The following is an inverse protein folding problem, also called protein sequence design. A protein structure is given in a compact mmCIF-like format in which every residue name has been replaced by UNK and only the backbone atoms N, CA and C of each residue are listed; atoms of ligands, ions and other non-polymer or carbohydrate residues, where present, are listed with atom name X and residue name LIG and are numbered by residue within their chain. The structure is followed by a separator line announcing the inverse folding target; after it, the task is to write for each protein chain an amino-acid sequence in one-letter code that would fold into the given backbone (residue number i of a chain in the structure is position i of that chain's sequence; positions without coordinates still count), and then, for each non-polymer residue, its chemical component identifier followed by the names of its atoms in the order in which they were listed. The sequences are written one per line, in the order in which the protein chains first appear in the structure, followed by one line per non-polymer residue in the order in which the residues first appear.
data_IF_035550980951
#
_entry.id   IF_035550980951
#
_cell.length_a   1.000
_cell.length_b   1.000
_cell.length_c   1.000
_cell.angle_alpha   90.00
_cell.angle_beta   90.00
_cell.angle_gamma   90.00
#
_symmetry.space_group_name_H-M   'P 1'
#
loop_
_entity.id
_entity.type
_entity.pdbx_description
1 polymer ?
#
# COMPACT_ATOMS: atom_id res chain seq x y z
N UNK A 1 13.38 -1.87 2.56
CA UNK A 1 12.13 -0.32 2.80
C UNK A 1 11.46 -0.89 4.00
N UNK A 2 11.02 -0.19 4.62
CA UNK A 2 10.12 0.10 5.16
C UNK A 2 8.95 0.80 5.22
N UNK A 3 7.97 0.06 5.67
CA UNK A 3 6.30 0.91 4.82
C UNK A 3 6.51 2.57 4.56
N UNK A 4 7.51 3.22 6.22
CA UNK A 4 7.13 4.55 6.16
C UNK A 4 8.37 5.34 5.26
N UNK A 5 9.10 4.66 4.82
CA UNK A 5 10.32 5.09 3.89
C UNK A 5 9.52 5.09 2.36
N UNK A 6 8.68 3.82 2.38
CA UNK A 6 8.02 3.63 0.98
C UNK A 6 6.70 4.99 0.48
N UNK A 7 6.08 5.29 1.38
CA UNK A 7 5.07 6.02 1.92
C UNK A 7 5.80 7.62 1.19
N UNK A 8 6.83 7.91 2.30
CA UNK A 8 7.47 9.40 1.99
C UNK A 8 8.10 9.19 0.82
N UNK A 9 8.79 8.31 0.08
CA UNK A 9 9.02 8.22 -1.22
C UNK A 9 7.97 8.09 -2.45
N UNK A 10 6.88 8.03 -1.89
CA UNK A 10 6.20 7.63 -3.28
C UNK A 10 5.60 9.18 -3.00
N UNK A 11 5.12 9.75 -2.06
CA UNK A 11 4.58 11.26 -1.82
C UNK A 11 5.89 12.52 -2.38
N UNK A 12 7.26 11.91 -2.09
CA UNK A 12 7.80 12.82 -2.76
C UNK A 12 8.15 13.12 -4.51
N UNK A 13 8.21 11.72 -5.30
CA UNK A 13 8.64 11.55 -6.01
C UNK A 13 7.44 11.61 -7.47
N UNK A 14 6.32 11.11 -6.69
CA UNK A 14 4.88 10.81 -7.54
C UNK A 14 3.77 12.37 -7.98
N UNK A 15 3.23 12.05 -8.64
CA UNK A 15 2.38 13.54 -9.12
C UNK A 15 1.77 13.82 -8.09
N UNK A 16 1.40 12.67 -7.32
CA UNK A 16 0.00 13.24 -6.26
C UNK A 16 -1.11 13.28 -6.71
N UNK A 17 -1.98 12.91 -7.92
CA UNK A 17 -3.33 13.24 -8.38
C UNK A 17 -4.23 12.60 -8.09
N UNK A 18 -3.83 11.58 -7.34
CA UNK A 18 -4.96 10.51 -6.34
C UNK A 18 -4.76 10.87 -4.57
N UNK A 19 -5.99 11.30 -3.76
CA UNK A 19 -5.31 10.42 -2.20
C UNK A 19 -5.11 9.42 -1.97
N UNK A 20 -3.85 8.88 -2.18
CA UNK A 20 -3.40 7.76 -1.72
C UNK A 20 -3.62 6.99 0.17
N UNK A 21 -3.42 5.70 0.24
CA UNK A 21 -3.75 5.22 1.50
C UNK A 21 -2.43 5.15 2.05
N UNK A 22 -2.22 5.31 3.51
CA UNK A 22 -0.70 5.20 3.81
C UNK A 22 -0.59 3.86 4.09
N UNK A 23 -0.82 2.68 3.18
CA UNK A 23 -0.80 1.45 3.82
C UNK A 23 -0.03 0.56 2.32
N UNK A 24 1.08 -0.20 2.38
CA UNK A 24 1.98 -0.77 1.35
C UNK A 24 1.70 -2.16 0.98
N UNK A 25 1.03 -2.33 -0.06
CA UNK A 25 0.51 -3.89 -0.26
C UNK A 25 1.35 -4.31 -0.77
N UNK A 26 1.87 -5.59 -0.69
CA UNK A 26 3.04 -6.13 -1.54
C UNK A 26 2.27 -7.73 -1.88
N UNK A 27 1.63 -8.11 -1.55
CA UNK A 27 0.40 -9.34 -2.26
C UNK A 27 -0.20 -9.66 -2.34
N UNK A 28 -1.26 -10.21 -3.17
CA UNK A 28 -2.48 -10.23 -3.30
C UNK A 28 -2.70 -11.71 -3.49
N UNK A 29 -4.27 -12.69 -3.02
CA UNK A 29 -4.68 -13.37 -3.54
C UNK A 29 -6.52 -13.59 -3.02
N UNK A 30 -7.36 -14.24 -4.19
CA UNK A 30 -8.15 -13.47 -4.78
C UNK A 30 -8.79 -12.58 -3.83
N UNK A 31 -9.70 -12.16 -3.01
CA UNK A 31 -10.16 -10.90 -1.86
C UNK A 31 -8.66 -10.71 -0.77
N UNK A 32 -7.95 -11.58 -0.96
CA UNK A 32 -7.17 -11.34 0.50
C UNK A 32 -5.89 -10.40 -0.39
N UNK A 33 -5.16 -9.43 0.48
CA UNK A 33 -4.36 -8.80 0.21
C UNK A 33 -3.03 -9.02 1.34
N UNK A 34 -2.38 -8.44 1.31
CA UNK A 34 -1.01 -8.61 2.73
C UNK A 34 -0.18 -7.01 2.17
N UNK A 35 0.10 -6.35 3.47
CA UNK A 35 1.07 -5.72 3.50
C UNK A 35 2.60 -5.61 3.61
N UNK A 36 3.38 -4.63 3.85
CA UNK A 36 4.71 -5.25 3.71
C UNK A 36 5.21 -5.90 5.11
N UNK A 37 3.89 -5.31 6.45
CA UNK A 37 4.75 -6.26 7.51
C UNK A 37 4.33 -7.42 7.84
N UNK A 38 3.28 -8.28 6.77
CA UNK A 38 2.55 -9.38 6.70
C UNK A 38 1.10 -9.36 6.65
N UNK A 39 0.63 -8.20 7.55
CA UNK A 39 -0.80 -7.89 7.94
C UNK A 39 -1.71 -8.56 6.92
N UNK A 40 -2.81 -9.16 6.78
CA UNK A 40 -3.69 -9.73 5.63
C UNK A 40 -5.06 -8.64 6.27
N UNK A 41 -5.32 -8.38 5.17
CA UNK A 41 -6.98 -7.62 4.94
C UNK A 41 -7.55 -8.24 3.60
N UNK A 42 -8.97 -8.02 3.76
CA UNK A 42 -9.85 -8.53 3.01
C UNK A 42 -9.88 -6.87 1.74
N UNK A 43 -10.13 -7.56 0.18
CA UNK A 43 -10.12 -6.08 -0.46
C UNK A 43 -11.62 -5.75 -1.24
N UNK A 44 -12.34 -4.54 0.04
CA UNK A 44 -13.39 -4.20 0.03
C UNK A 44 -13.45 -2.70 -1.35
N UNK A 45 -12.23 -3.10 -2.48
CA UNK A 45 -12.59 -1.84 -3.07
C UNK A 45 -13.14 -2.21 -4.41
N UNK A 46 -13.57 -2.92 -4.93
CA UNK A 46 -14.06 -3.62 -5.92
C UNK A 46 -15.25 -2.42 -6.36
#
# INVERSE_FOLDING_TARGET
MNEKQIVELEEKIMANTFAKRGLVITRGKGALVWDINGKEYIDCTG
#
